data_IF_820483806505
#
_entry.id   IF_820483806505
#
_cell.length_a   1.000
_cell.length_b   1.000
_cell.length_c   1.000
_cell.angle_alpha   90.00
_cell.angle_beta   90.00
_cell.angle_gamma   90.00
#
_symmetry.space_group_name_H-M   'P 1'
#
loop_
_entity.id
_entity.type
_entity.pdbx_description
1 polymer ?
#
# COMPACT_ATOMS: atom_id res chain seq x y z
N UNK A 1 22.52 82.45 56.10
CA UNK A 1 22.52 82.03 55.30
C UNK A 1 21.76 81.07 54.50
N UNK A 2 20.51 81.07 53.93
CA UNK A 2 19.11 80.24 54.15
C UNK A 2 19.34 78.68 53.35
N UNK A 3 18.90 78.03 53.78
CA UNK A 3 18.83 76.66 53.31
C UNK A 3 17.13 76.54 52.65
N UNK A 4 16.76 76.42 51.46
CA UNK A 4 15.35 76.52 51.43
C UNK A 4 14.90 74.65 51.34
N UNK A 5 13.80 74.52 52.08
CA UNK A 5 13.69 73.27 52.11
C UNK A 5 12.20 73.19 51.44
N UNK A 6 11.92 72.91 50.53
CA UNK A 6 11.20 72.65 49.83
C UNK A 6 9.86 71.41 49.54
N UNK A 7 8.68 71.63 50.52
CA UNK A 7 7.96 71.02 51.28
C UNK A 7 7.14 70.65 49.83
N UNK A 8 6.68 69.58 49.49
CA UNK A 8 5.64 68.70 48.27
C UNK A 8 4.69 68.82 48.99
N UNK A 9 3.46 69.71 49.30
CA UNK A 9 2.16 69.82 49.47
C UNK A 9 1.76 68.51 48.43
N UNK A 10 1.88 67.13 49.04
CA UNK A 10 0.43 65.73 48.30
C UNK A 10 -0.68 66.22 48.30
N UNK A 11 -1.35 66.43 47.56
CA UNK A 11 -2.92 66.67 47.15
C UNK A 11 -3.51 65.10 47.88
N UNK A 12 -4.10 65.81 48.58
CA UNK A 12 -4.91 64.41 49.46
C UNK A 12 -6.37 64.33 48.61
N UNK A 13 -5.98 63.05 47.38
CA UNK A 13 -7.12 63.06 46.85
C UNK A 13 -8.25 61.97 47.29
N UNK A 14 -9.08 63.17 46.85
CA UNK A 14 -10.40 62.38 47.34
C UNK A 14 -10.78 61.51 46.87
N UNK A 15 -11.05 59.97 47.97
CA UNK A 15 -11.75 58.35 47.70
C UNK A 15 -12.60 58.96 47.00
N UNK A 16 -13.25 58.90 46.40
CA UNK A 16 -15.05 58.88 45.47
C UNK A 16 -14.96 57.38 46.00
N UNK A 17 -16.23 56.83 46.61
CA UNK A 17 -16.85 55.62 47.11
C UNK A 17 -17.40 55.20 45.55
N UNK A 18 -17.00 53.98 45.06
CA UNK A 18 -18.32 53.52 44.04
C UNK A 18 -19.44 52.89 44.27
N UNK A 19 -20.39 53.66 43.33
CA UNK A 19 -21.70 53.66 43.82
C UNK A 19 -21.81 51.62 43.52
N UNK A 20 -22.76 51.04 44.38
CA UNK A 20 -23.01 49.55 44.07
C UNK A 20 -23.53 49.88 42.24
N UNK A 21 -24.01 50.36 41.92
CA UNK A 21 -24.78 50.45 40.81
C UNK A 21 -24.02 50.31 39.76
N UNK A 22 -22.45 51.19 40.31
CA UNK A 22 -21.32 50.82 39.18
C UNK A 22 -20.78 49.66 39.39
N UNK A 23 -20.51 49.03 40.78
CA UNK A 23 -19.92 47.97 40.99
C UNK A 23 -20.83 46.56 40.18
N UNK A 24 -21.80 46.85 40.24
CA UNK A 24 -22.92 45.49 39.56
C UNK A 24 -23.08 45.63 37.70
N UNK A 25 -22.88 47.18 37.51
CA UNK A 25 -22.52 47.17 35.83
C UNK A 25 -21.28 47.12 35.49
N UNK A 26 -20.62 46.82 36.48
CA UNK A 26 -18.71 46.35 36.17
C UNK A 26 -18.99 45.02 35.50
N UNK A 27 -19.39 44.05 36.79
CA UNK A 27 -19.66 42.63 36.81
C UNK A 27 -20.21 42.50 35.58
N UNK A 28 -21.35 43.01 35.35
CA UNK A 28 -22.57 42.98 34.32
C UNK A 28 -21.54 42.97 32.68
N UNK A 29 -20.44 43.99 32.64
CA UNK A 29 -19.52 43.74 31.14
C UNK A 29 -18.96 43.31 31.14
N UNK A 30 -18.03 42.79 32.62
CA UNK A 30 -16.60 41.88 32.87
C UNK A 30 -17.08 40.70 32.36
N UNK A 31 -18.31 39.89 32.87
CA UNK A 31 -19.19 38.28 32.28
C UNK A 31 -19.14 38.78 30.83
N UNK A 32 -19.79 39.56 30.26
CA UNK A 32 -20.12 40.15 28.73
C UNK A 32 -18.59 40.15 27.99
N UNK A 33 -17.83 40.32 28.41
CA UNK A 33 -16.50 40.57 27.52
C UNK A 33 -15.88 39.07 27.55
N UNK A 34 -16.09 38.44 29.06
CA UNK A 34 -15.31 36.83 29.08
C UNK A 34 -15.87 36.08 27.81
N UNK A 35 -17.62 36.12 28.21
CA UNK A 35 -18.38 35.71 27.40
C UNK A 35 -18.26 35.04 26.15
N UNK A 36 -17.74 36.24 25.50
CA UNK A 36 -17.46 36.83 23.89
C UNK A 36 -16.34 36.38 23.83
N UNK A 37 -15.29 36.46 25.24
CA UNK A 37 -13.57 36.07 24.11
C UNK A 37 -13.81 34.38 24.53
N UNK A 38 -14.66 33.99 25.49
CA UNK A 38 -14.55 32.28 25.34
C UNK A 38 -15.41 31.57 24.24
N UNK A 39 -16.40 32.62 23.30
CA UNK A 39 -17.00 32.09 22.38
C UNK A 39 -15.96 31.94 21.06
N UNK A 40 -15.43 33.40 20.99
CA UNK A 40 -13.92 33.36 19.73
C UNK A 40 -13.16 32.15 20.36
N UNK A 41 -12.81 31.83 21.33
CA UNK A 41 -11.56 30.87 21.64
C UNK A 41 -12.50 29.68 21.31
N UNK A 42 -13.66 29.51 21.58
CA UNK A 42 -14.05 27.91 20.92
C UNK A 42 -14.16 28.00 19.31
N UNK A 43 -14.25 29.09 18.93
CA UNK A 43 -14.42 29.12 17.09
C UNK A 43 -13.15 28.48 17.08
N UNK A 44 -12.10 29.28 17.66
CA UNK A 44 -10.85 29.00 17.20
C UNK A 44 -9.74 28.07 17.18
N UNK A 45 -10.04 27.43 18.60
CA UNK A 45 -10.23 26.01 18.77
C UNK A 45 -10.87 25.09 17.85
N UNK A 46 -12.21 25.23 17.48
CA UNK A 46 -12.70 24.48 16.41
C UNK A 46 -11.99 24.53 14.85
N UNK A 47 -11.74 25.55 14.73
CA UNK A 47 -10.68 25.69 13.76
C UNK A 47 -9.37 25.00 13.27
N UNK A 48 -8.87 24.87 14.95
CA UNK A 48 -7.40 24.44 14.63
C UNK A 48 -7.41 22.64 14.95
N UNK A 49 -8.37 22.16 15.52
CA UNK A 49 -8.63 20.65 15.08
C UNK A 49 -8.78 20.64 13.59
N UNK A 50 -9.80 21.29 12.97
CA UNK A 50 -10.20 20.89 11.80
C UNK A 50 -8.86 20.94 10.47
N UNK A 51 -8.33 22.26 11.31
CA UNK A 51 -6.95 22.33 10.36
C UNK A 51 -5.78 21.11 10.70
N UNK A 52 -5.52 20.42 12.14
CA UNK A 52 -5.09 19.84 11.86
C UNK A 52 -5.39 18.28 11.58
N UNK A 53 -6.34 18.06 11.61
CA UNK A 53 -7.72 16.78 11.39
C UNK A 53 -7.28 16.69 9.48
N UNK A 54 -7.41 17.88 9.06
CA UNK A 54 -7.05 17.59 7.46
C UNK A 54 -5.87 18.05 7.36
N UNK A 55 -4.73 18.35 8.10
CA UNK A 55 -2.92 17.89 8.16
C UNK A 55 -2.66 16.39 8.08
N UNK A 56 -3.22 15.96 9.22
CA UNK A 56 -2.82 14.31 9.74
C UNK A 56 -3.23 13.32 8.60
N UNK A 57 -4.50 13.45 7.95
CA UNK A 57 -4.84 12.82 6.68
C UNK A 57 -4.82 13.07 5.23
N UNK A 58 -3.87 14.65 5.37
CA UNK A 58 -2.92 14.75 4.13
C UNK A 58 -1.75 14.01 4.27
N UNK A 59 -1.27 13.89 5.60
CA UNK A 59 0.15 13.31 5.69
C UNK A 59 0.48 11.73 5.16
N UNK A 60 -0.87 11.37 6.58
CA UNK A 60 -0.71 9.56 6.28
C UNK A 60 -1.16 9.15 5.00
N UNK A 61 -2.22 9.52 3.84
CA UNK A 61 -2.54 9.49 2.83
C UNK A 61 -1.65 9.22 1.62
N UNK A 62 -0.81 10.44 1.65
CA UNK A 62 1.00 10.72 1.02
C UNK A 62 1.55 9.19 1.75
N UNK A 63 2.24 9.03 2.88
CA UNK A 63 2.68 8.15 3.12
C UNK A 63 2.30 6.53 2.67
N UNK A 64 0.80 6.60 2.83
CA UNK A 64 0.03 5.59 2.30
C UNK A 64 0.76 4.95 0.69
N UNK A 65 0.12 5.83 0.09
CA UNK A 65 0.64 5.96 -1.70
C UNK A 65 1.78 5.63 -1.60
N UNK A 66 2.62 6.67 -1.08
CA UNK A 66 3.95 5.90 -1.21
C UNK A 66 4.78 4.52 -1.52
N UNK A 67 4.60 4.14 -0.31
CA UNK A 67 4.67 3.20 0.48
C UNK A 67 4.30 1.61 -0.66
N UNK A 68 2.43 2.25 -1.04
CA UNK A 68 1.88 0.73 -2.03
C UNK A 68 2.71 1.64 -3.18
N UNK A 69 2.75 2.39 -3.95
CA UNK A 69 3.64 2.64 -5.02
C UNK A 69 5.12 2.48 -5.45
N UNK A 70 5.90 2.28 -4.08
CA UNK A 70 7.53 1.13 -4.09
C UNK A 70 7.24 0.00 -4.17
N UNK A 71 6.24 -0.53 -3.27
CA UNK A 71 5.87 -1.64 -3.79
C UNK A 71 5.54 -2.33 -5.07
N UNK A 72 4.91 -1.44 -5.47
CA UNK A 72 3.69 -1.67 -6.77
C UNK A 72 4.97 -1.82 -8.38
N UNK A 73 5.73 -0.30 -7.96
CA UNK A 73 6.97 -0.41 -8.79
C UNK A 73 8.22 -2.18 -9.11
N UNK A 74 8.01 -2.75 -7.83
CA UNK A 74 8.66 -4.07 -7.70
C UNK A 74 7.88 -5.46 -8.31
N UNK A 75 6.74 -4.88 -8.24
CA UNK A 75 5.67 -6.57 -8.43
C UNK A 75 6.77 -7.26 -9.44
N UNK A 76 6.46 -8.43 -9.44
CA UNK A 76 7.01 -9.28 -11.21
C UNK A 76 8.82 -9.76 -10.78
N UNK A 77 8.91 -8.58 -10.26
CA UNK A 77 10.59 -8.60 -10.04
C UNK A 77 11.49 -10.22 -10.02
N UNK A 78 11.79 -10.99 -10.93
CA UNK A 78 12.14 -11.94 -10.48
C UNK A 78 11.25 -13.44 -10.92
N UNK A 79 10.41 -13.33 -11.44
CA UNK A 79 9.26 -14.48 -12.08
C UNK A 79 8.39 -14.10 -12.92
N UNK A 80 8.72 -12.69 -13.31
CA UNK A 80 7.09 -12.36 -14.67
C UNK A 80 7.74 -13.28 -16.00
N UNK A 81 7.07 -14.76 -16.34
CA UNK A 81 7.21 -15.68 -16.78
C UNK A 81 5.87 -16.54 -17.15
N UNK A 82 5.95 -17.51 -18.59
CA UNK A 82 4.78 -17.90 -18.38
C UNK A 82 4.97 -19.33 -17.72
N UNK A 83 5.55 -19.67 -17.49
CA UNK A 83 6.23 -21.27 -16.37
C UNK A 83 6.07 -20.84 -15.16
N UNK A 84 5.63 -19.29 -14.62
CA UNK A 84 5.21 -18.84 -13.00
C UNK A 84 4.18 -18.25 -13.11
N UNK A 85 3.66 -17.93 -13.78
CA UNK A 85 2.63 -16.59 -14.29
C UNK A 85 1.18 -17.64 -14.14
N UNK A 86 0.21 -17.73 -13.21
CA UNK A 86 -0.66 -17.89 -12.38
C UNK A 86 -0.63 -19.67 -11.67
N UNK A 87 0.69 -20.14 -11.54
CA UNK A 87 0.91 -21.45 -10.83
C UNK A 87 0.54 -21.17 -9.38
N UNK A 88 0.56 -22.49 -8.47
CA UNK A 88 0.06 -22.15 -7.01
C UNK A 88 1.82 -22.38 -6.58
N UNK A 89 1.84 -21.56 -5.77
CA UNK A 89 3.33 -21.23 -5.58
C UNK A 89 3.46 -21.67 -3.58
N UNK A 90 3.83 -22.78 -3.27
CA UNK A 90 4.34 -22.87 -2.08
C UNK A 90 5.59 -22.19 -1.70
N UNK A 91 5.54 -21.64 -0.20
CA UNK A 91 6.26 -20.74 0.41
C UNK A 91 7.23 -21.87 1.31
N UNK A 92 8.25 -20.82 1.98
CA UNK A 92 9.36 -21.32 2.83
C UNK A 92 8.52 -22.21 3.87
N UNK A 93 7.36 -21.59 4.39
CA UNK A 93 6.77 -22.03 5.12
C UNK A 93 5.82 -22.98 5.19
N UNK A 94 5.32 -23.28 4.30
CA UNK A 94 4.23 -24.39 3.58
C UNK A 94 3.42 -23.85 3.11
N UNK A 95 2.90 -22.73 3.28
CA UNK A 95 1.86 -21.65 2.95
C UNK A 95 1.67 -21.61 1.30
N UNK A 96 0.80 -22.13 0.48
CA UNK A 96 0.55 -21.55 -0.88
C UNK A 96 -0.27 -20.60 -1.03
N UNK A 97 0.53 -19.65 -1.89
CA UNK A 97 -0.08 -18.38 -3.11
C UNK A 97 -0.67 -19.02 -3.87
N UNK A 98 -2.14 -19.15 -4.40
CA UNK A 98 -2.57 -20.00 -5.58
C UNK A 98 -2.69 -19.16 -6.97
N UNK A 99 -2.55 -19.32 -7.73
CA UNK A 99 -2.82 -18.26 -8.65
C UNK A 99 -1.74 -17.28 -9.25
N UNK A 100 -0.53 -17.25 -8.57
CA UNK A 100 0.32 -16.16 -8.56
C UNK A 100 0.25 -15.26 -9.75
N UNK A 101 0.45 -14.14 -9.23
CA UNK A 101 0.47 -12.67 -10.02
C UNK A 101 1.53 -11.94 -9.34
N UNK A 102 2.07 -10.80 -9.69
CA UNK A 102 2.83 -9.52 -10.09
C UNK A 102 1.55 -9.17 -8.61
N UNK A 103 0.55 -8.86 -9.32
CA UNK A 103 0.10 -8.45 -8.14
C UNK A 103 -1.41 -9.19 -8.12
N UNK A 104 -2.35 -9.36 -6.73
CA UNK A 104 -3.72 -9.37 -7.04
C UNK A 104 -4.48 -8.91 -5.97
N UNK A 105 -5.50 -8.02 -7.12
CA UNK A 105 -6.63 -7.61 -6.34
C UNK A 105 -7.56 -8.91 -5.38
N UNK A 106 -8.18 -8.39 -4.34
CA UNK A 106 -8.98 -9.46 -3.49
C UNK A 106 -8.42 -10.98 -3.40
N UNK A 107 -7.32 -11.31 -3.21
CA UNK A 107 -6.67 -12.71 -3.67
C UNK A 107 -7.70 -13.51 -2.33
N UNK A 108 -8.37 -14.77 -2.73
CA UNK A 108 -8.70 -15.20 -2.22
C UNK A 108 -8.34 -15.94 -0.56
N UNK A 109 -7.20 -16.00 -0.67
CA UNK A 109 -6.56 -16.32 0.74
C UNK A 109 -6.22 -15.27 1.77
N UNK A 110 -6.66 -14.10 1.61
CA UNK A 110 -6.77 -12.94 1.79
C UNK A 110 -8.32 -12.69 2.72
N UNK A 111 -8.49 -12.24 3.80
CA UNK A 111 -9.85 -12.08 4.49
C UNK A 111 -9.89 -11.08 4.32
N UNK A 112 -11.08 -10.80 3.67
CA UNK A 112 -11.59 -9.18 3.29
C UNK A 112 -11.85 -8.20 4.67
N UNK A 113 -11.51 -7.05 3.83
CA UNK A 113 -10.68 -6.09 5.29
C UNK A 113 -11.96 -5.23 5.47
N UNK A 114 -12.19 -3.93 5.78
CA UNK A 114 -13.43 -2.75 5.99
C UNK A 114 -13.81 -3.34 4.61
N UNK A 115 -15.75 -3.27 4.54
CA UNK A 115 -16.84 -2.90 3.76
C UNK A 115 -16.33 -1.67 2.91
N UNK A 116 -16.26 -2.24 1.54
CA UNK A 116 -15.75 -1.58 0.70
C UNK A 116 -14.92 -1.18 0.11
N UNK A 117 -13.48 -1.95 1.09
CA UNK A 117 -12.40 -1.79 0.45
C UNK A 117 -11.59 -2.70 -0.07
N UNK A 118 -10.94 -3.13 -1.15
CA UNK A 118 -9.81 -4.24 -1.53
C UNK A 118 -9.28 -4.40 -0.93
N UNK A 119 -8.65 -5.68 -1.15
CA UNK A 119 -7.00 -6.16 -0.23
C UNK A 119 -6.18 -6.01 -1.73
N UNK A 120 -4.76 -5.98 -1.52
CA UNK A 120 -3.87 -6.49 -2.89
C UNK A 120 -2.82 -7.08 -1.96
N UNK A 121 -2.49 -8.22 -2.78
CA UNK A 121 -1.75 -9.34 -2.77
C UNK A 121 -0.60 -8.86 -3.31
N UNK A 122 0.62 -8.54 -3.14
CA UNK A 122 2.03 -7.78 -3.96
C UNK A 122 3.31 -8.80 -3.94
N UNK A 123 3.71 -9.12 -4.90
CA UNK A 123 4.74 -10.29 -5.08
C UNK A 123 5.67 -9.56 -5.83
N UNK A 124 7.38 -9.69 -5.37
CA UNK A 124 8.19 -9.29 -6.06
C UNK A 124 9.74 -10.21 -5.19
N UNK A 125 10.64 -10.59 -6.10
CA UNK A 125 12.00 -10.41 -5.59
C UNK A 125 12.83 -9.87 -5.44
N UNK A 126 14.13 -10.25 -5.16
CA UNK A 126 15.62 -8.82 -4.97
C UNK A 126 16.66 -9.64 -5.74
N UNK A 127 16.47 -10.20 -6.49
CA UNK A 127 17.23 -11.18 -7.43
C UNK A 127 18.69 -9.99 -7.64
N UNK A 128 19.69 -10.99 -7.37
CA UNK A 128 21.54 -10.40 -7.36
C UNK A 128 21.84 -10.38 -8.75
N UNK A 129 21.03 -11.11 -9.41
CA UNK A 129 21.79 -11.04 -11.39
C UNK A 129 20.46 -10.89 -12.46
N UNK A 130 20.56 -11.93 -12.40
CA UNK A 130 19.02 -12.54 -12.97
C UNK A 130 17.92 -11.82 -12.90
N UNK A 131 17.25 -11.19 -13.34
CA UNK A 131 15.86 -10.25 -13.32
C UNK A 131 14.24 -11.53 -13.94
N UNK A 132 14.85 -12.02 -14.29
CA UNK A 132 13.84 -13.27 -15.15
C UNK A 132 14.53 -14.89 -15.07
N UNK A 133 13.47 -15.40 -15.49
CA UNK A 133 14.04 -16.89 -15.70
C UNK A 133 15.56 -17.01 -16.19
N UNK A 134 16.40 -17.99 -16.15
CA UNK A 134 17.49 -18.51 -16.64
C UNK A 134 17.23 -19.57 -16.99
N UNK A 135 17.71 -19.85 -18.36
CA UNK A 135 17.47 -21.60 -18.88
C UNK A 135 18.50 -22.35 -17.87
N UNK A 136 17.86 -23.83 -18.25
CA UNK A 136 18.49 -24.93 -17.53
C UNK A 136 19.22 -25.72 -18.67
N UNK A 137 20.58 -25.50 -18.45
CA UNK A 137 21.18 -26.00 -20.26
C UNK A 137 21.17 -27.53 -19.90
N UNK A 138 21.70 -28.13 -18.35
CA UNK A 138 22.05 -29.29 -18.12
C UNK A 138 20.97 -29.57 -16.58
N UNK A 139 21.23 -30.28 -16.18
CA UNK A 139 20.06 -31.05 -15.03
C UNK A 139 21.02 -32.64 -14.41
N UNK A 140 22.05 -32.70 -13.96
CA UNK A 140 22.76 -33.50 -13.53
C UNK A 140 22.27 -34.87 -12.26
N UNK A 141 21.84 -33.57 -11.35
CA UNK A 141 20.85 -34.52 -10.39
C UNK A 141 19.46 -33.57 -9.88
N UNK A 142 18.37 -33.90 -9.51
CA UNK A 142 17.46 -33.74 -9.26
C UNK A 142 17.12 -32.11 -8.50
N UNK A 143 18.36 -31.97 -7.75
CA UNK A 143 18.86 -30.96 -6.82
C UNK A 143 20.09 -29.70 -7.59
N UNK A 144 20.56 -30.25 -8.47
CA UNK A 144 21.63 -29.58 -8.81
C UNK A 144 21.15 -29.03 -10.84
N UNK A 145 21.20 -27.58 -10.75
CA UNK A 145 20.99 -27.27 -12.23
C UNK A 145 22.64 -26.85 -12.48
N UNK A 146 22.55 -26.21 -13.60
CA UNK A 146 23.39 -25.58 -14.67
C UNK A 146 22.31 -24.69 -15.44
N UNK A 147 22.47 -23.46 -14.95
CA UNK A 147 21.66 -22.41 -15.70
C UNK A 147 22.58 -21.47 -16.81
N UNK A 148 22.12 -21.03 -17.94
CA UNK A 148 23.06 -20.24 -18.45
C UNK A 148 24.33 -19.16 -17.32
N UNK A 149 24.11 -18.94 -16.78
CA UNK A 149 24.22 -18.22 -16.11
C UNK A 149 24.56 -18.11 -14.04
N UNK A 150 25.21 -19.51 -14.43
CA UNK A 150 25.04 -19.96 -12.53
C UNK A 150 25.49 -18.67 -11.44
N UNK A 151 26.50 -17.94 -12.27
CA UNK A 151 26.84 -17.13 -11.42
C UNK A 151 26.00 -16.03 -10.97
N UNK A 152 24.36 -15.39 -11.26
CA UNK A 152 23.63 -15.25 -10.70
C UNK A 152 22.96 -15.01 -9.74
N UNK A 153 23.89 -16.57 -9.28
CA UNK A 153 22.86 -17.12 -8.02
C UNK A 153 24.13 -17.84 -6.88
N UNK A 154 23.12 -16.75 -6.06
CA UNK A 154 24.22 -16.93 -4.99
C UNK A 154 23.79 -17.76 -3.10
N UNK A 155 24.49 -18.08 -2.67
CA UNK A 155 24.40 -18.73 -1.41
C UNK A 155 23.19 -18.46 -0.43
N UNK A 156 21.84 -19.13 -0.37
CA UNK A 156 21.10 -18.64 0.95
C UNK A 156 20.07 -17.92 0.41
N UNK A 157 20.21 -17.68 -1.47
CA UNK A 157 18.84 -17.32 -2.24
C UNK A 157 17.59 -18.00 -2.53
N UNK A 158 16.75 -17.32 -2.39
CA UNK A 158 15.39 -18.17 -3.09
C UNK A 158 15.09 -17.91 -4.58
N UNK A 159 15.26 -19.50 -4.57
CA UNK A 159 15.00 -19.99 -6.28
C UNK A 159 13.61 -20.65 -6.71
N UNK A 160 12.93 -20.75 -8.06
CA UNK A 160 12.13 -21.67 -8.16
C UNK A 160 12.19 -22.35 -9.71
N UNK A 161 12.44 -23.43 -9.54
CA UNK A 161 12.81 -24.18 -10.44
C UNK A 161 11.38 -24.76 -11.61
N UNK A 162 11.21 -24.36 -12.54
CA UNK A 162 10.01 -24.33 -13.30
C UNK A 162 10.55 -25.35 -14.70
N UNK A 163 9.52 -26.69 -15.34
CA UNK A 163 10.02 -27.39 -16.22
C UNK A 163 9.93 -26.52 -17.47
N UNK A 164 10.31 -27.10 -18.81
CA UNK A 164 10.58 -26.22 -20.16
C UNK A 164 8.87 -26.21 -20.28
N UNK A 165 7.98 -27.17 -20.06
CA UNK A 165 6.11 -27.68 -20.23
C UNK A 165 6.08 -27.19 -19.39
N UNK A 166 5.23 -26.47 -19.16
CA UNK A 166 4.41 -26.02 -18.07
C UNK A 166 3.27 -27.17 -17.58
N UNK A 167 3.45 -27.63 -16.44
CA UNK A 167 2.26 -28.73 -15.72
C UNK A 167 1.25 -28.04 -15.65
N UNK A 168 -0.04 -29.39 -16.03
CA UNK A 168 -1.34 -28.48 -14.94
C UNK A 168 -2.07 -30.05 -14.28
N UNK A 169 -2.45 -29.55 -13.14
CA UNK A 169 -1.85 -28.31 -12.59
C UNK A 169 -0.70 -27.95 -11.96
N UNK A 170 -0.46 -26.17 -12.36
CA UNK A 170 0.59 -26.06 -12.41
C UNK A 170 1.15 -25.57 -10.95
N UNK A 171 1.82 -26.35 -9.74
CA UNK A 171 2.10 -26.15 -8.41
C UNK A 171 3.79 -26.10 -9.02
N UNK A 172 4.65 -25.32 -7.85
CA UNK A 172 5.94 -24.89 -7.65
C UNK A 172 6.51 -24.56 -6.33
N UNK A 173 7.47 -24.60 -5.76
CA UNK A 173 7.32 -24.72 -4.95
C UNK A 173 8.98 -23.91 -4.28
N UNK A 174 9.74 -22.95 -3.55
CA UNK A 174 10.20 -22.11 -3.35
C UNK A 174 11.25 -22.89 -2.63
N UNK A 175 12.37 -22.64 -2.96
CA UNK A 175 14.02 -23.85 -2.22
C UNK A 175 15.02 -22.67 -2.49
N UNK A 176 16.01 -22.95 -1.48
CA UNK A 176 17.33 -22.08 -1.08
C UNK A 176 18.00 -22.89 -2.24
N UNK A 177 19.42 -22.10 -2.67
CA UNK A 177 20.58 -22.72 -3.28
C UNK A 177 21.56 -22.62 -2.06
N UNK A 178 22.32 -23.72 -2.16
CA UNK A 178 23.31 -23.92 -1.10
C UNK A 178 24.69 -23.76 -1.76
N UNK A 179 25.07 -23.55 -2.82
CA UNK A 179 26.48 -23.14 -3.31
C UNK A 179 26.26 -21.79 -3.77
N UNK A 180 27.54 -21.48 -4.14
CA UNK A 180 27.71 -20.11 -4.59
C UNK A 180 28.94 -20.50 -5.77
N UNK A 181 27.74 -20.87 -6.98
CA UNK A 181 28.78 -20.61 -8.38
C UNK A 181 29.64 -19.54 -8.56
N UNK A 182 30.94 -20.22 -8.96
CA UNK A 182 32.07 -19.12 -8.68
C UNK A 182 32.46 -19.16 -10.76
N UNK A 183 32.10 -20.21 -11.56
CA UNK A 183 32.24 -19.99 -12.52
C UNK A 183 31.29 -20.57 -13.32
N UNK A 184 31.05 -19.90 -14.77
CA UNK A 184 30.15 -20.45 -16.06
C UNK A 184 29.63 -21.93 -15.88
N UNK A 185 30.19 -23.12 -15.38
CA UNK A 185 29.85 -24.19 -15.47
C UNK A 185 30.16 -24.74 -14.05
N UNK A 186 29.59 -24.04 -12.89
CA UNK A 186 29.60 -24.38 -11.94
C UNK A 186 28.08 -24.76 -11.45
N UNK A 187 27.75 -26.09 -11.15
CA UNK A 187 26.31 -25.68 -10.95
C UNK A 187 25.16 -24.78 -10.08
N UNK A 188 24.36 -24.86 -9.88
CA UNK A 188 23.59 -24.71 -8.92
C UNK A 188 23.13 -25.46 -8.27
N UNK A 189 23.45 -25.78 -6.91
CA UNK A 189 22.66 -26.69 -6.07
C UNK A 189 21.70 -26.17 -5.40
N UNK A 190 20.87 -26.44 -5.40
CA UNK A 190 19.14 -26.62 -4.49
C UNK A 190 18.91 -27.43 -3.17
N UNK A 191 18.02 -27.19 -2.39
CA UNK A 191 17.72 -28.24 -0.72
C UNK A 191 17.03 -29.05 -1.39
N UNK A 192 16.07 -28.51 -2.45
CA UNK A 192 15.15 -29.46 -2.63
C UNK A 192 14.80 -28.63 -4.32
N UNK A 193 14.79 -29.89 -5.28
CA UNK A 193 14.63 -29.76 -6.28
C UNK A 193 13.73 -30.39 -7.34
N UNK A 194 13.53 -30.36 -8.79
CA UNK A 194 12.29 -30.96 -9.51
C UNK A 194 12.83 -32.09 -10.55
N UNK A 195 12.16 -33.18 -10.43
CA UNK A 195 12.41 -33.79 -11.79
C UNK A 195 12.36 -33.15 -12.86
N UNK A 196 12.89 -33.84 -14.16
CA UNK A 196 13.05 -32.95 -15.90
C UNK A 196 12.69 -31.09 -15.97
N UNK A 197 13.91 -30.76 -15.05
CA UNK A 197 13.92 -29.36 -15.40
C UNK A 197 14.94 -28.98 -16.38
N UNK A 198 15.18 -30.28 -17.45
CA UNK A 198 16.14 -29.55 -18.46
C UNK A 198 14.87 -28.80 -19.75
N UNK A 199 16.07 -27.86 -20.00
CA UNK A 199 15.49 -26.69 -20.92
C UNK A 199 14.14 -25.90 -20.17
N UNK A 200 14.61 -26.09 -18.75
CA UNK A 200 13.14 -25.34 -18.40
C UNK A 200 13.84 -24.33 -17.75
N UNK A 201 13.36 -23.60 -16.55
CA UNK A 201 14.32 -22.36 -16.20
C UNK A 201 14.17 -22.35 -14.39
N UNK A 202 15.09 -21.46 -13.71
CA UNK A 202 15.40 -21.17 -12.74
C UNK A 202 15.40 -19.87 -12.05
N UNK A 203 14.35 -19.15 -11.64
CA UNK A 203 14.25 -18.03 -11.49
C UNK A 203 14.39 -17.81 -10.02
N UNK A 204 15.49 -16.74 -10.03
CA UNK A 204 16.27 -15.99 -8.73
C UNK A 204 15.12 -15.39 -8.34
N UNK A 205 14.43 -15.32 -6.94
CA UNK A 205 13.72 -14.38 -6.05
C UNK A 205 14.79 -13.63 -5.16
N UNK A 206 16.17 -13.87 -5.16
CA UNK A 206 16.69 -13.14 -3.81
C UNK A 206 16.98 -13.86 -2.85
N UNK A 207 17.31 -12.71 -1.77
CA UNK A 207 17.50 -13.14 -0.11
C UNK A 207 16.53 -12.59 0.26
N UNK A 208 15.44 -11.89 0.14
CA UNK A 208 14.15 -11.37 0.54
C UNK A 208 12.90 -11.19 -0.18
N UNK A 209 12.94 -12.05 -0.95
CA UNK A 209 11.24 -11.66 -1.73
C UNK A 209 10.30 -11.69 -0.78
N UNK A 210 9.44 -10.32 -1.62
CA UNK A 210 8.51 -10.08 -0.72
C UNK A 210 7.15 -11.01 -1.09
N UNK A 211 6.24 -11.29 -0.35
CA UNK A 211 4.81 -12.09 -0.33
C UNK A 211 3.72 -11.04 0.41
N UNK A 212 3.27 -9.70 0.27
CA UNK A 212 2.60 -8.74 1.15
C UNK A 212 1.29 -8.68 0.61
N UNK A 213 0.76 -8.92 1.84
CA UNK A 213 -0.88 -8.72 1.55
C UNK A 213 -0.83 -7.03 2.30
N UNK A 214 -1.65 -6.23 1.31
CA UNK A 214 -2.55 -5.27 2.13
C UNK A 214 -3.66 -5.49 2.43
N UNK A 215 -4.52 -4.87 3.31
CA UNK A 215 -5.93 -4.08 3.83
C UNK A 215 -6.11 -3.49 4.74
N UNK A 216 -7.26 -2.52 3.95
CA UNK A 216 -7.93 -1.37 5.48
C UNK A 216 -9.09 -2.22 6.09
N UNK A 217 -7.84 -2.16 7.41
CA UNK A 217 -8.87 -3.13 8.96
C UNK A 217 -9.20 -1.72 10.35
N UNK A 218 -10.21 -1.69 10.73
CA UNK A 218 -10.04 -0.52 11.89
C UNK A 218 -10.04 0.50 11.15
N UNK A 219 -10.13 1.22 9.95
CA UNK A 219 -10.02 2.37 9.83
C UNK A 219 -8.45 2.67 9.46
N UNK A 220 -7.61 1.92 9.31
CA UNK A 220 -5.86 1.73 9.05
C UNK A 220 -6.07 0.89 8.01
N UNK A 221 -4.53 1.40 6.97
CA UNK A 221 -4.05 0.39 6.47
C UNK A 221 -3.13 -0.42 6.69
N UNK A 222 -3.04 -1.69 7.07
CA UNK A 222 -2.40 -2.63 7.52
C UNK A 222 -1.67 -3.83 6.13
N UNK A 223 -0.40 -4.26 7.09
CA UNK A 223 0.33 -5.07 5.76
C UNK A 223 0.41 -6.72 6.80
N UNK A 224 0.40 -7.36 5.45
CA UNK A 224 1.19 -8.60 6.46
C UNK A 224 1.92 -9.01 5.55
N UNK A 225 2.92 -9.84 5.80
CA UNK A 225 3.88 -10.63 5.08
C UNK A 225 3.84 -12.22 5.08
N UNK A 226 3.55 -13.34 4.15
CA UNK A 226 2.95 -14.02 3.73
C UNK A 226 3.99 -14.87 4.48
N UNK A 227 5.71 -14.57 4.37
CA UNK A 227 6.54 -15.60 4.97
C UNK A 227 6.89 -15.42 6.01
N UNK A 228 6.57 -14.35 6.96
CA UNK A 228 6.41 -14.05 8.36
C UNK A 228 5.24 -14.36 9.20
N UNK A 229 3.94 -14.41 8.19
CA UNK A 229 2.76 -14.36 9.49
C UNK A 229 1.71 -14.90 8.39
N UNK A 230 0.54 -15.53 9.45
CA UNK A 230 -0.48 -16.18 8.98
C UNK A 230 -1.04 -15.15 8.00
N UNK A 231 -1.59 -14.62 6.91
CA UNK A 231 -1.98 -13.75 6.36
C UNK A 231 -3.46 -13.99 6.00
N UNK A 232 -3.87 -15.35 6.07
CA UNK A 232 -4.81 -15.72 5.54
C UNK A 232 -5.95 -16.13 7.20
N UNK A 233 -5.45 -15.42 8.38
CA UNK A 233 -6.33 -15.11 9.63
C UNK A 233 -6.25 -14.05 9.62
N UNK A 234 -7.55 -13.23 10.27
CA UNK A 234 -7.88 -11.68 10.30
C UNK A 234 -6.91 -11.21 11.80
N UNK A 235 -6.35 -12.01 12.19
CA UNK A 235 -5.89 -11.82 14.15
C UNK A 235 -4.96 -10.43 13.56
N UNK A 236 -5.11 -9.44 14.51
CA UNK A 236 -4.83 -8.26 14.62
C UNK A 236 -3.39 -8.07 14.79
N UNK A 237 -2.67 -9.67 15.53
CA UNK A 237 -1.10 -9.70 15.85
C UNK A 237 -0.33 -10.09 14.09
N UNK A 238 -0.74 -10.75 13.22
CA UNK A 238 0.10 -10.52 11.95
C UNK A 238 -0.70 -9.36 10.64
N UNK A 239 -1.39 -8.57 11.51
CA UNK A 239 -1.30 -7.34 10.50
C UNK A 239 -1.32 -5.82 10.82
N UNK A 240 0.28 -5.78 11.39
CA UNK A 240 0.24 -4.18 11.73
C UNK A 240 -0.09 -3.21 10.79
N UNK A 241 -0.27 -2.05 11.43
CA UNK A 241 -0.72 -1.26 10.87
C UNK A 241 0.62 -0.21 10.04
N UNK A 242 0.44 0.23 8.72
CA UNK A 242 1.02 0.86 8.09
C UNK A 242 0.73 2.12 7.66
N UNK A 243 0.07 2.67 7.93
CA UNK A 243 -0.78 4.01 7.87
C UNK A 243 -2.03 4.02 8.69
N UNK A 244 -2.63 4.98 9.30
CA UNK A 244 -3.90 5.42 10.39
C UNK A 244 -4.48 6.19 9.26
N UNK A 245 -5.95 6.07 9.65
CA UNK A 245 -6.81 7.26 9.07
C UNK A 245 -6.87 6.47 7.81
N UNK A 246 -7.04 5.59 7.27
CA UNK A 246 -6.74 5.20 5.65
C UNK A 246 -8.30 4.18 6.16
N UNK A 247 -9.53 4.80 5.35
CA UNK A 247 -10.78 4.12 5.62
C UNK A 247 -11.06 3.53 4.51
N UNK A 248 -10.32 3.59 3.31
CA UNK A 248 -11.20 2.71 1.67
C UNK A 248 -10.01 3.02 0.88
N UNK A 249 -9.82 1.58 0.27
CA UNK A 249 -8.72 1.13 -0.71
C UNK A 249 -9.86 1.00 -1.80
N UNK A 250 -10.04 1.44 -2.92
CA UNK A 250 -10.17 1.00 -4.28
C UNK A 250 -9.29 0.58 -5.18
N UNK A 251 -9.40 -0.14 -6.36
CA UNK A 251 -8.29 -0.83 -7.21
C UNK A 251 -9.23 -1.33 -8.75
N UNK A 252 -8.21 -1.25 -9.45
CA UNK A 252 -8.72 -1.72 -10.79
C UNK A 252 -7.51 -1.90 -11.34
N UNK A 253 -7.30 -3.25 -12.10
CA UNK A 253 -5.91 -3.46 -13.44
C UNK A 253 -5.97 -2.38 -14.81
N UNK A 254 -5.22 -2.09 -14.97
CA UNK A 254 -4.68 -1.71 -16.18
C UNK A 254 -4.70 -2.57 -16.90
N UNK A 255 -5.09 -3.07 -17.99
CA UNK A 255 -5.46 -4.45 -19.03
C UNK A 255 -4.95 -3.73 -20.09
N UNK A 256 -3.94 -4.43 -20.76
CA UNK A 256 -3.85 -4.93 -22.15
C UNK A 256 -5.00 -5.91 -23.11
N UNK A 257 -5.67 -5.59 -23.99
CA UNK A 257 -6.91 -5.89 -24.37
C UNK A 257 -6.71 -6.36 -25.99
N UNK A 258 -5.60 -5.83 -26.14
CA UNK A 258 -5.31 -5.40 -27.94
C UNK A 258 -4.78 -7.05 -28.42
N UNK A 259 -5.01 -7.19 -29.54
CA UNK A 259 -4.35 -8.22 -30.10
C UNK A 259 -3.53 -7.75 -31.48
N UNK A 260 -2.38 -8.18 -31.72
CA UNK A 260 -1.90 -8.92 -30.87
C UNK A 260 -1.40 -7.64 -29.67
N UNK A 261 -1.20 -8.15 -28.37
CA UNK A 261 -0.59 -7.28 -27.52
C UNK A 261 0.33 -6.33 -27.32
N UNK A 262 -0.26 -4.91 -27.36
CA UNK A 262 0.84 -3.55 -27.76
C UNK A 262 1.51 -3.13 -26.60
N UNK A 263 1.10 -3.36 -25.11
CA UNK A 263 2.12 -3.12 -24.34
C UNK A 263 1.34 -1.55 -23.87
N UNK A 264 -0.03 -1.57 -23.85
CA UNK A 264 -0.62 -0.16 -23.54
C UNK A 264 -2.40 -0.79 -23.43
N UNK A 265 -2.67 -0.23 -22.03
CA UNK A 265 -3.47 -0.92 -21.32
C UNK A 265 -4.88 -0.05 -22.21
N UNK A 266 -5.95 -0.64 -22.50
CA UNK A 266 -7.56 -0.58 -22.90
C UNK A 266 -8.45 -0.40 -22.38
N UNK A 267 -8.26 -1.66 -20.93
CA UNK A 267 -9.40 -1.53 -20.40
C UNK A 267 -9.01 -1.51 -18.79
N UNK A 268 -10.02 -1.49 -18.33
CA UNK A 268 -9.84 -0.98 -16.64
C UNK A 268 -10.94 -2.07 -15.55
N UNK A 269 -10.69 -3.10 -14.68
CA UNK A 269 -11.33 -3.94 -14.43
C UNK A 269 -11.07 -4.52 -13.01
N UNK A 270 -11.62 -5.15 -12.52
CA UNK A 270 -11.16 -5.69 -11.60
C UNK A 270 -10.98 -7.68 -11.28
N UNK A 271 -10.93 -7.80 -12.55
CA UNK A 271 -11.35 -9.63 -12.96
C UNK A 271 -9.80 -9.88 -12.87
N UNK A 272 -9.90 -10.64 -11.93
CA UNK A 272 -8.64 -11.72 -11.58
C UNK A 272 -8.38 -12.66 -12.93
N UNK A 273 -6.65 -12.61 -13.51
CA UNK A 273 -6.88 -13.36 -14.51
C UNK A 273 -6.77 -14.75 -13.78
N UNK A 274 -6.63 -15.79 -14.64
CA UNK A 274 -6.34 -16.96 -14.69
C UNK A 274 -5.47 -17.83 -15.10
N UNK A 275 -4.89 -17.30 -15.94
CA UNK A 275 -3.40 -17.80 -16.54
C UNK A 275 -2.39 -16.98 -16.81
N UNK A 276 -1.38 -17.46 -17.33
CA UNK A 276 0.03 -16.95 -17.57
C UNK A 276 0.08 -15.34 -18.64
N UNK A 277 -1.35 -16.01 -19.52
CA UNK A 277 -1.17 -14.62 -20.71
C UNK A 277 -2.21 -13.78 -19.74
N UNK A 278 -3.05 -14.14 -19.36
CA UNK A 278 -3.94 -13.01 -18.45
C UNK A 278 -3.09 -12.19 -17.27
N UNK A 279 -2.36 -12.74 -16.53
CA UNK A 279 -1.16 -11.96 -15.85
C UNK A 279 -0.36 -11.41 -16.59
N UNK A 280 0.49 -11.47 -17.77
CA UNK A 280 1.03 -10.75 -18.77
C UNK A 280 0.59 -9.37 -19.30
N UNK A 281 -0.73 -9.80 -19.55
CA UNK A 281 -1.63 -8.73 -19.75
C UNK A 281 -1.77 -7.27 -18.96
N UNK A 282 -1.45 -7.27 -17.25
CA UNK A 282 -1.60 -6.53 -16.54
C UNK A 282 -0.41 -5.43 -16.63
N UNK A 283 -0.86 -4.50 -17.14
CA UNK A 283 0.11 -3.53 -17.47
C UNK A 283 0.29 -2.47 -16.07
N UNK A 284 -0.40 -2.66 -15.08
CA UNK A 284 -0.55 -1.68 -13.94
C UNK A 284 -1.85 -1.85 -12.97
N UNK A 285 -2.02 -0.72 -11.80
CA UNK A 285 -2.45 -1.04 -11.07
C UNK A 285 -3.15 0.79 -10.86
N UNK A 286 -4.70 0.89 -11.41
CA UNK A 286 -5.32 2.54 -10.59
C UNK A 286 -5.81 2.41 -9.39
N UNK A 287 -5.31 3.20 -8.54
CA UNK A 287 -5.95 2.78 -7.15
C UNK A 287 -6.44 4.49 -6.69
N UNK A 288 -7.46 4.10 -5.56
CA UNK A 288 -7.57 5.30 -4.87
C UNK A 288 -7.45 4.95 -3.20
N UNK A 289 -7.30 5.69 -2.64
CA UNK A 289 -6.81 5.69 -1.08
C UNK A 289 -7.68 6.78 -0.50
N UNK A 290 -8.49 6.55 0.37
CA UNK A 290 -9.46 7.50 1.52
C UNK A 290 -8.79 7.61 2.49
N UNK A 291 -8.23 8.87 3.04
CA UNK A 291 -7.85 9.29 4.47
C UNK A 291 -8.91 10.34 5.43
N UNK A 292 -8.98 9.96 5.86
CA UNK A 292 -10.23 10.34 6.96
C UNK A 292 -9.37 11.63 8.29
N UNK A 293 -9.97 12.33 8.46
CA UNK A 293 -10.06 13.15 9.68
C UNK A 293 -9.79 12.77 10.77
N UNK A 294 -8.54 12.80 11.82
CA UNK A 294 -8.73 12.43 13.66
C UNK A 294 -9.88 12.89 13.77
N UNK A 295 -10.80 13.73 13.51
CA UNK A 295 -11.47 14.71 14.00
C UNK A 295 -13.07 14.28 13.93
N UNK A 296 -14.17 13.81 15.13
CA UNK A 296 -15.31 13.86 14.86
C UNK A 296 -15.55 15.26 15.02
N UNK A 297 -16.77 15.54 13.66
CA UNK A 297 -17.72 17.03 13.77
C UNK A 297 -19.05 16.63 14.33
N UNK A 298 -19.38 17.79 15.22
CA UNK A 298 -20.74 17.66 15.62
C UNK A 298 -21.76 16.93 15.12
N UNK A 299 -22.15 17.58 13.52
CA UNK A 299 -23.02 17.61 13.12
C UNK A 299 -22.60 17.24 11.62
N UNK A 300 -23.30 16.84 11.07
CA UNK A 300 -22.98 16.22 9.34
C UNK A 300 -22.00 17.40 8.39
N UNK A 301 -20.99 16.67 8.29
CA UNK A 301 -19.90 18.00 7.32
C UNK A 301 -19.47 17.42 6.25
N UNK A 302 -19.79 16.50 5.86
CA UNK A 302 -19.70 15.33 4.24
C UNK A 302 -21.18 14.77 3.85
N UNK A 303 -21.24 14.97 2.43
CA UNK A 303 -22.65 14.88 1.57
C UNK A 303 -23.93 15.82 2.30
N UNK A 304 -23.65 17.10 2.84
CA UNK A 304 -24.81 17.41 3.21
C UNK A 304 -24.72 19.19 2.35
N UNK A 305 -25.97 19.85 2.26
CA UNK A 305 -25.88 21.06 1.84
C UNK A 305 -24.96 22.23 2.48
N UNK A 306 -23.94 22.28 1.50
CA UNK A 306 -23.05 23.32 2.01
C UNK A 306 -21.77 22.32 2.60
N UNK A 307 -21.72 21.35 2.65
CA UNK A 307 -20.82 20.42 3.38
C UNK A 307 -19.63 20.37 2.34
N UNK A 308 -18.45 19.57 3.04
CA UNK A 308 -17.48 18.56 1.83
C UNK A 308 -17.95 17.62 0.82
N UNK A 309 -17.93 17.46 -0.01
CA UNK A 309 -18.33 16.40 -1.02
C UNK A 309 -17.94 15.10 -0.02
N UNK A 310 -18.63 13.82 -1.08
CA UNK A 310 -18.44 12.35 -0.61
C UNK A 310 -17.10 12.21 -1.18
N UNK A 311 -16.48 11.18 -0.78
CA UNK A 311 -15.19 11.05 -1.43
C UNK A 311 -15.25 10.39 -2.89
N UNK A 312 -14.86 10.58 -3.57
CA UNK A 312 -14.80 10.10 -5.18
C UNK A 312 -13.72 10.05 -5.66
N UNK A 313 -13.53 9.34 -6.85
CA UNK A 313 -12.28 9.26 -7.86
C UNK A 313 -12.82 8.81 -9.06
N UNK A 314 -12.02 9.40 -10.19
CA UNK A 314 -12.40 9.36 -11.46
C UNK A 314 -13.17 8.03 -12.09
N UNK A 315 -12.72 6.68 -11.27
CA UNK A 315 -13.31 5.48 -11.98
C UNK A 315 -14.37 5.07 -10.92
N UNK A 316 -15.21 6.57 -10.29
CA UNK A 316 -16.26 5.44 -9.29
C UNK A 316 -17.65 4.78 -9.89
N UNK A 317 -17.63 5.09 -11.32
CA UNK A 317 -18.57 4.33 -11.90
C UNK A 317 -18.21 2.88 -12.12
N UNK A 318 -17.22 2.16 -12.03
CA UNK A 318 -16.82 0.98 -12.31
C UNK A 318 -16.35 0.66 -10.82
N UNK A 319 -16.18 1.56 -10.06
CA UNK A 319 -15.73 1.12 -8.26
C UNK A 319 -16.21 2.01 -7.53
N UNK A 320 -17.13 2.31 -6.97
CA UNK A 320 -17.68 3.51 -6.36
C UNK A 320 -16.82 3.41 -4.76
N UNK A 321 -16.73 4.13 -4.35
CA UNK A 321 -16.16 4.25 -2.95
C UNK A 321 -17.07 4.52 -2.36
N UNK A 322 -17.01 2.94 -0.94
CA UNK A 322 -18.07 3.02 0.02
C UNK A 322 -17.21 2.99 1.34
N UNK A 323 -17.62 3.75 2.37
CA UNK A 323 -17.09 3.92 3.73
C UNK A 323 -17.98 3.40 4.83
N UNK A 324 -17.74 2.64 5.28
CA UNK A 324 -18.74 1.57 6.41
C UNK A 324 -18.97 2.79 8.02
N UNK A 325 -19.61 2.39 8.39
CA UNK A 325 -20.84 2.79 9.64
C UNK A 325 -21.35 4.39 9.45
N UNK A 326 -22.69 4.69 10.06
CA UNK A 326 -23.32 5.57 10.52
C UNK A 326 -23.00 7.23 10.62
N UNK A 327 -22.27 7.33 11.39
CA UNK A 327 -21.38 8.81 11.77
C UNK A 327 -20.06 8.86 10.39
N UNK A 328 -20.37 8.13 9.06
CA UNK A 328 -19.13 8.83 8.03
C UNK A 328 -19.41 10.01 7.26
N UNK A 329 -20.88 10.86 7.20
CA UNK A 329 -21.02 11.87 7.29
C UNK A 329 -20.64 13.10 8.27
N UNK A 330 -19.77 12.71 9.30
CA UNK A 330 -19.10 13.31 10.30
C UNK A 330 -17.92 14.00 10.64
N UNK A 331 -17.06 13.41 9.19
CA UNK A 331 -16.00 13.28 9.01
C UNK A 331 -15.32 14.03 7.76
N UNK A 332 -14.30 14.58 8.10
CA UNK A 332 -14.01 15.02 6.39
C UNK A 332 -12.80 14.16 6.05
N UNK A 333 -12.86 14.26 4.75
CA UNK A 333 -11.58 12.91 3.78
C UNK A 333 -11.21 13.37 2.84
N UNK A 334 -10.29 12.80 1.99
CA UNK A 334 -8.98 13.14 1.41
C UNK A 334 -9.02 11.98 0.10
N UNK A 335 -9.51 12.04 -0.70
CA UNK A 335 -9.13 10.66 -1.99
C UNK A 335 -7.62 11.19 -2.51
N UNK A 336 -6.30 9.87 -2.52
CA UNK A 336 -5.59 9.48 -2.94
C UNK A 336 -5.88 8.94 -4.19
N UNK A 337 -5.75 9.69 -5.56
CA UNK A 337 -5.80 8.44 -6.93
C UNK A 337 -4.78 8.64 -7.19
N UNK A 338 -4.18 7.11 -7.73
CA UNK A 338 -2.77 7.03 -8.74
C UNK A 338 -3.22 5.94 -9.67
N UNK A 339 -2.28 6.24 -10.90
CA UNK A 339 -2.47 5.17 -12.08
C UNK A 339 -0.44 4.89 -12.06
N UNK A 340 -0.62 3.68 -11.38
CA UNK A 340 0.81 3.24 -11.19
C UNK A 340 1.21 1.66 -11.77
N UNK A 341 2.19 2.00 -13.67
CA UNK A 341 2.49 1.11 -14.03
C UNK A 341 3.57 0.13 -13.35
N UNK A 342 3.75 -1.04 -13.91
CA UNK A 342 4.13 -2.13 -13.46
C UNK A 342 5.49 -2.41 -14.08
N UNK A 343 7.08 -1.84 -13.72
CA UNK A 343 8.34 -1.37 -14.20
C UNK A 343 8.74 -3.30 -14.75
N UNK A 344 8.57 -4.28 -14.43
CA UNK A 344 9.16 -5.57 -14.42
C UNK A 344 7.97 -6.09 -15.90
N UNK A 345 6.86 -5.88 -16.28
CA UNK A 345 6.32 -6.47 -17.07
C UNK A 345 6.62 -6.72 -18.44
N UNK A 346 7.43 -7.89 -19.09
CA UNK A 346 7.99 -7.30 -20.45
C UNK A 346 7.01 -6.79 -21.68
N UNK A 347 7.44 -6.64 -22.59
CA UNK A 347 6.32 -6.15 -23.77
C UNK A 347 6.97 -7.19 -24.93
N UNK A 348 5.81 -7.55 -25.25
CA UNK A 348 5.61 -8.59 -26.52
C UNK A 348 6.58 -7.60 -27.70
N UNK A 349 7.42 -7.94 -28.29
CA UNK A 349 8.09 -7.51 -29.42
C UNK A 349 6.63 -8.16 -30.78
N UNK A 350 6.56 -7.13 -32.05
CA UNK A 350 5.92 -6.96 -33.28
C UNK A 350 5.60 -8.17 -33.76
N UNK A 351 6.93 -9.61 -33.49
CA UNK A 351 6.57 -10.57 -34.69
C UNK A 351 6.32 -11.54 -34.02
N UNK A 352 5.58 -11.56 -32.60
CA UNK A 352 4.78 -12.44 -31.41
C UNK A 352 5.99 -13.38 -30.68
N UNK A 353 7.18 -13.03 -30.93
CA UNK A 353 8.21 -13.83 -30.38
C UNK A 353 8.93 -12.97 -29.49
N UNK A 354 8.72 -13.01 -27.77
CA UNK A 354 9.17 -12.49 -26.61
C UNK A 354 11.25 -12.02 -27.26
N UNK A 355 11.36 -11.18 -26.76
CA UNK A 355 12.67 -10.95 -26.73
C UNK A 355 13.72 -12.54 -26.34
N UNK A 356 14.51 -13.20 -27.22
CA UNK A 356 15.48 -14.56 -27.03
C UNK A 356 15.72 -14.26 -25.79
N UNK A 357 15.02 -15.27 -25.23
CA UNK A 357 15.28 -16.20 -23.92
C UNK A 357 16.60 -16.41 -23.43
#
# INVERSE_FOLDING_TARGET
MSAHIQLHLGGRQKHVGLSLVEVLVGIVVGMLVIIIVMQMLKVAEGQRRTATGGGDAQTSGAIALTLLQQDLQQVGNGFMDQNVLGCNLTLDNGLTVNNLGQATINHPSIPAGDSGSETLLVVYGDPSGVHLGNRIKNHPTPAEYLPEAPQAFRLNEWVVAAPEVRVNPCALFMTRVTTSPATPTSVVGVQAGIVNAQRGFLFNLGLNPIVRAYAVRSGQLTACDFRTANCTSNAPANWPPVAEGIVALRALYLRDTSIPADGVPDTTNTTTPVDADGWRRIRGIRMVLVARSGQLEKEEVTDVAGGAPAPTWSAAASAPISIPGSDWKRFRYRSFEAAIPFANVPVELPDGDWPPV
#
